data_IF_184289985634
#
_entry.id   IF_184289985634
#
_cell.length_a   1.000
_cell.length_b   1.000
_cell.length_c   1.000
_cell.angle_alpha   90.00
_cell.angle_beta   90.00
_cell.angle_gamma   90.00
#
_symmetry.space_group_name_H-M   'P 1'
#
loop_
_entity.id
_entity.type
_entity.pdbx_description
1 polymer ?
#
# COMPACT_ATOMS: atom_id res chain seq x y z
N UNK A 1 -38.16 -57.01 19.77
CA UNK A 1 -36.92 -56.55 19.06
C UNK A 1 -36.74 -56.60 17.61
N UNK A 2 -37.40 -55.66 16.70
CA UNK A 2 -36.77 -55.41 15.45
C UNK A 2 -37.39 -54.12 15.20
N UNK A 3 -36.59 -53.26 14.32
CA UNK A 3 -36.64 -52.06 14.23
C UNK A 3 -36.97 -51.69 12.75
N UNK A 4 -38.28 -50.72 12.62
CA UNK A 4 -38.95 -49.72 11.80
C UNK A 4 -38.75 -48.19 11.96
N UNK A 5 -38.46 -47.46 11.61
CA UNK A 5 -38.88 -46.54 10.63
C UNK A 5 -37.72 -45.59 10.20
N UNK A 6 -37.61 -44.59 9.20
CA UNK A 6 -36.87 -44.01 7.80
C UNK A 6 -37.38 -42.91 8.39
N UNK A 7 -36.17 -41.77 8.35
CA UNK A 7 -36.50 -40.30 7.93
C UNK A 7 -35.45 -39.71 7.36
N UNK A 8 -35.21 -39.72 5.74
CA UNK A 8 -34.20 -38.88 5.52
C UNK A 8 -34.65 -37.04 5.83
N UNK A 9 -33.10 -36.84 5.98
CA UNK A 9 -32.72 -35.45 5.24
C UNK A 9 -31.18 -35.50 5.05
N UNK A 10 -31.12 -34.82 3.74
CA UNK A 10 -30.19 -35.05 2.64
C UNK A 10 -29.38 -33.13 2.62
N UNK A 11 -28.53 -32.90 2.49
CA UNK A 11 -27.85 -31.82 2.14
C UNK A 11 -26.18 -32.09 1.88
N UNK A 12 -26.53 -31.60 0.52
CA UNK A 12 -25.30 -32.39 -0.45
C UNK A 12 -23.93 -30.95 -0.08
N UNK A 13 -22.65 -31.84 -0.32
CA UNK A 13 -21.64 -31.41 -0.50
C UNK A 13 -21.76 -29.59 -1.88
N UNK A 14 -20.66 -28.85 -1.18
CA UNK A 14 -19.95 -28.11 -2.03
C UNK A 14 -18.34 -27.97 -2.25
N UNK A 15 -18.02 -29.24 -2.38
CA UNK A 15 -16.35 -28.64 -3.03
C UNK A 15 -16.28 -28.00 -4.31
N UNK A 16 -16.07 -26.60 -4.11
CA UNK A 16 -15.60 -25.73 -5.47
C UNK A 16 -14.98 -26.12 -6.22
N UNK A 17 -14.83 -26.57 -7.45
CA UNK A 17 -14.12 -27.22 -8.73
C UNK A 17 -14.09 -25.58 -8.64
N UNK A 18 -12.69 -25.03 -9.19
CA UNK A 18 -12.52 -24.06 -9.68
C UNK A 18 -11.71 -24.75 -11.24
N UNK A 19 -12.53 -24.41 -11.90
CA UNK A 19 -12.49 -24.95 -13.60
C UNK A 19 -11.01 -24.25 -13.93
N UNK A 20 -10.30 -25.30 -14.76
CA UNK A 20 -9.24 -25.00 -15.42
C UNK A 20 -8.68 -23.43 -16.13
N UNK A 21 -10.24 -23.19 -16.63
CA UNK A 21 -10.20 -21.66 -17.61
C UNK A 21 -9.32 -20.69 -16.61
N UNK A 22 -10.11 -20.78 -15.37
CA UNK A 22 -9.91 -19.45 -14.59
C UNK A 22 -8.24 -19.43 -14.25
N UNK A 23 -7.79 -20.66 -14.22
CA UNK A 23 -6.05 -20.46 -13.60
C UNK A 23 -5.86 -20.36 -15.45
N UNK A 24 -5.96 -21.13 -15.78
CA UNK A 24 -4.99 -20.10 -17.81
C UNK A 24 -5.01 -18.81 -17.80
N UNK A 25 -6.12 -18.33 -17.38
CA UNK A 25 -6.44 -16.60 -17.46
C UNK A 25 -5.56 -15.73 -16.85
N UNK A 26 -5.69 -16.01 -15.52
CA UNK A 26 -4.46 -15.44 -14.04
C UNK A 26 -2.74 -15.63 -14.50
N UNK A 27 -2.71 -16.94 -15.08
CA UNK A 27 -1.65 -17.12 -15.60
C UNK A 27 -1.20 -16.43 -16.84
N UNK A 28 -1.85 -16.55 -17.84
CA UNK A 28 -1.57 -15.46 -19.02
C UNK A 28 -1.33 -14.22 -18.38
N UNK A 29 -2.42 -13.51 -18.00
CA UNK A 29 -2.26 -12.52 -16.70
C UNK A 29 -1.18 -11.94 -16.18
N UNK A 30 -0.69 -12.74 -15.20
CA UNK A 30 0.76 -12.78 -14.94
C UNK A 30 2.24 -12.81 -15.82
N UNK A 31 2.00 -13.62 -16.69
CA UNK A 31 3.09 -13.77 -17.97
C UNK A 31 3.22 -12.68 -18.45
N UNK A 32 2.25 -11.86 -18.69
CA UNK A 32 1.97 -10.44 -19.92
C UNK A 32 1.95 -9.19 -18.61
N UNK A 33 2.41 -9.36 -17.40
CA UNK A 33 2.85 -8.30 -16.38
C UNK A 33 4.47 -8.42 -16.00
N UNK A 34 4.87 -9.61 -16.06
CA UNK A 34 6.31 -10.14 -15.82
C UNK A 34 7.07 -9.65 -17.35
N UNK A 35 6.49 -9.22 -18.16
CA UNK A 35 7.11 -9.07 -19.76
C UNK A 35 6.85 -7.69 -20.41
N UNK A 36 6.41 -6.99 -19.04
CA UNK A 36 6.52 -5.64 -19.31
C UNK A 36 7.55 -4.66 -18.20
N UNK A 37 7.37 -5.50 -17.02
CA UNK A 37 8.44 -5.17 -16.05
C UNK A 37 10.32 -4.97 -16.20
N UNK A 38 10.69 -5.32 -17.14
CA UNK A 38 12.00 -5.20 -17.82
C UNK A 38 12.43 -3.81 -18.50
N UNK A 39 11.07 -2.88 -18.68
CA UNK A 39 10.99 -2.11 -19.32
C UNK A 39 11.06 -0.77 -18.31
N UNK A 40 10.45 -1.17 -16.85
CA UNK A 40 11.32 -0.19 -16.30
C UNK A 40 12.46 -0.20 -15.07
N UNK A 41 13.25 -1.16 -15.40
CA UNK A 41 14.48 -1.71 -14.41
C UNK A 41 15.55 -0.29 -14.39
N UNK A 42 15.83 0.49 -15.91
CA UNK A 42 16.38 1.38 -15.66
C UNK A 42 15.95 2.81 -15.26
N UNK A 43 14.93 2.93 -15.03
CA UNK A 43 13.59 3.71 -14.15
C UNK A 43 13.87 3.02 -12.27
N UNK A 44 13.52 1.78 -12.14
CA UNK A 44 13.73 1.67 -10.86
C UNK A 44 15.68 1.91 -10.32
N UNK A 45 16.54 1.86 -11.15
CA UNK A 45 17.81 1.71 -10.85
C UNK A 45 17.64 2.98 -10.30
N UNK A 46 17.38 4.08 -11.07
CA UNK A 46 17.83 5.35 -11.18
C UNK A 46 17.09 5.79 -9.94
N UNK A 47 15.63 5.40 -9.64
CA UNK A 47 14.78 6.05 -8.13
C UNK A 47 15.77 5.33 -7.01
N UNK A 48 16.02 3.95 -7.09
CA UNK A 48 16.68 3.51 -5.87
C UNK A 48 18.02 4.10 -5.51
N UNK A 49 18.68 4.76 -6.72
CA UNK A 49 20.32 5.48 -6.47
C UNK A 49 19.81 7.10 -6.18
N UNK A 50 18.87 7.73 -5.95
CA UNK A 50 18.26 8.93 -5.76
C UNK A 50 18.43 9.91 -7.15
N UNK A 51 18.80 9.20 -8.35
CA UNK A 51 19.19 9.72 -9.59
C UNK A 51 18.04 10.33 -10.49
N UNK A 52 17.93 11.51 -9.47
CA UNK A 52 16.54 12.65 -10.20
C UNK A 52 16.66 12.71 -11.76
N UNK A 53 18.12 13.40 -12.31
CA UNK A 53 18.08 13.83 -13.89
C UNK A 53 18.03 12.33 -14.83
N UNK A 54 18.63 11.01 -14.27
CA UNK A 54 18.15 10.13 -15.20
C UNK A 54 16.93 9.70 -14.83
N UNK A 55 15.97 9.79 -13.84
CA UNK A 55 14.52 9.18 -14.22
C UNK A 55 13.84 10.56 -14.47
N UNK A 56 13.96 11.41 -14.28
CA UNK A 56 13.88 12.89 -14.85
C UNK A 56 13.38 12.69 -16.38
N UNK A 57 14.48 12.28 -17.20
CA UNK A 57 14.46 11.59 -18.55
C UNK A 57 13.62 10.63 -18.86
N UNK A 58 13.91 9.70 -18.07
CA UNK A 58 12.39 8.44 -18.58
C UNK A 58 11.05 8.85 -18.58
N UNK A 59 10.56 10.10 -17.57
CA UNK A 59 9.68 10.54 -17.32
C UNK A 59 9.35 11.86 -18.77
N UNK A 60 10.18 12.25 -19.03
CA UNK A 60 9.81 13.11 -20.44
C UNK A 60 9.75 12.06 -21.44
N UNK A 61 10.15 11.27 -21.78
CA UNK A 61 10.28 10.32 -22.89
C UNK A 61 8.74 9.14 -22.51
N UNK A 62 8.66 8.93 -21.12
CA UNK A 62 7.53 8.16 -21.44
C UNK A 62 6.68 8.88 -20.25
N UNK A 63 5.46 9.73 -20.49
CA UNK A 63 4.86 9.67 -19.50
C UNK A 63 4.28 9.33 -18.18
N UNK A 64 3.52 7.99 -19.11
CA UNK A 64 3.02 7.29 -18.80
C UNK A 64 3.49 6.52 -17.27
N UNK A 65 4.85 6.39 -17.57
CA UNK A 65 5.65 5.79 -16.68
C UNK A 65 5.45 6.83 -15.24
N UNK A 66 4.95 7.70 -14.68
CA UNK A 66 4.52 8.54 -13.77
C UNK A 66 3.46 7.45 -12.86
N UNK A 67 2.86 7.05 -13.74
CA UNK A 67 1.69 6.43 -12.98
C UNK A 67 1.55 4.71 -12.83
N UNK A 68 2.58 4.87 -13.71
CA UNK A 68 2.87 2.87 -14.02
C UNK A 68 3.53 2.33 -12.65
N UNK A 69 3.19 1.19 -12.74
CA UNK A 69 3.35 -0.08 -11.65
C UNK A 69 5.01 -0.16 -12.59
N UNK A 70 5.55 -0.17 -11.82
CA UNK A 70 7.10 -0.23 -11.91
C UNK A 70 8.44 -1.52 -11.27
N UNK A 71 7.33 -2.43 -10.62
CA UNK A 71 7.51 -3.67 -9.70
C UNK A 71 6.84 -4.84 -9.97
N UNK A 72 7.15 -6.10 -9.81
CA UNK A 72 6.03 -6.98 -9.78
C UNK A 72 5.08 -6.65 -8.57
N UNK A 73 5.44 -6.29 -7.32
CA UNK A 73 4.32 -5.46 -6.56
C UNK A 73 3.57 -4.55 -7.01
N UNK A 74 3.48 -4.43 -7.87
CA UNK A 74 2.71 -2.88 -8.46
C UNK A 74 3.16 -1.86 -7.44
N UNK A 75 4.12 -1.99 -7.45
CA UNK A 75 4.33 -0.32 -6.82
C UNK A 75 5.07 0.86 -7.73
N UNK A 76 4.65 1.82 -7.80
CA UNK A 76 5.09 2.82 -8.40
C UNK A 76 6.33 3.40 -8.16
N UNK A 77 6.84 4.36 -9.22
CA UNK A 77 8.14 5.15 -8.85
C UNK A 77 7.98 5.77 -7.22
N UNK A 78 6.75 5.99 -7.36
CA UNK A 78 6.68 6.71 -5.64
C UNK A 78 6.67 6.00 -4.84
N UNK A 79 6.16 4.76 -4.69
CA UNK A 79 6.26 4.13 -3.64
C UNK A 79 8.19 3.59 -3.23
N UNK A 80 8.43 3.25 -4.22
CA UNK A 80 9.90 3.09 -4.33
C UNK A 80 10.72 4.21 -3.98
N UNK A 81 10.79 5.45 -4.33
CA UNK A 81 11.41 6.83 -3.93
C UNK A 81 11.22 6.52 -1.72
N UNK A 82 9.89 6.84 -1.87
CA UNK A 82 9.46 7.11 -0.67
C UNK A 82 9.77 6.03 0.25
N UNK A 83 10.01 4.52 0.03
CA UNK A 83 10.61 3.16 0.88
C UNK A 83 11.74 3.41 1.17
N UNK A 84 12.93 4.10 0.76
CA UNK A 84 14.17 4.45 0.28
C UNK A 84 14.73 5.29 1.66
N UNK A 85 13.61 6.02 1.90
CA UNK A 85 14.13 7.18 2.84
C UNK A 85 15.06 8.28 2.91
N UNK A 86 14.89 8.11 1.53
CA UNK A 86 16.56 8.88 1.09
C UNK A 86 16.16 9.92 -0.26
N UNK A 87 16.50 11.12 -0.11
CA UNK A 87 16.46 12.35 -1.23
C UNK A 87 15.03 12.67 -1.03
N UNK A 88 14.57 13.78 0.07
CA UNK A 88 13.39 14.15 -0.22
C UNK A 88 13.06 15.02 -1.43
N UNK A 89 13.72 15.57 -2.04
CA UNK A 89 13.94 16.33 -3.05
C UNK A 89 13.15 15.39 -3.96
N UNK A 90 13.39 14.68 -4.12
CA UNK A 90 13.37 13.40 -5.40
C UNK A 90 11.83 13.16 -5.48
N UNK A 91 11.47 13.00 -3.91
CA UNK A 91 10.05 12.75 -4.21
C UNK A 91 9.45 13.98 -3.89
N UNK A 92 9.19 15.09 -3.49
CA UNK A 92 8.90 16.26 -3.94
C UNK A 92 8.76 16.66 -5.41
N UNK A 93 9.97 17.01 -6.26
CA UNK A 93 9.57 16.34 -7.47
C UNK A 93 8.86 15.77 -8.11
N UNK A 94 8.87 14.34 -7.68
CA UNK A 94 8.08 13.54 -8.36
C UNK A 94 6.63 13.78 -8.03
N UNK A 95 6.33 13.66 -6.72
CA UNK A 95 5.20 14.36 -6.14
C UNK A 95 4.38 15.53 -7.03
N UNK A 96 5.39 16.76 -7.33
CA UNK A 96 4.80 17.58 -8.18
C UNK A 96 4.26 17.34 -9.96
N UNK A 97 4.88 16.52 -10.30
CA UNK A 97 4.85 15.93 -11.13
C UNK A 97 3.70 15.03 -11.65
N UNK A 98 3.27 14.40 -10.49
CA UNK A 98 2.33 13.08 -10.96
C UNK A 98 0.94 13.96 -11.01
N UNK A 99 -0.18 13.22 -11.45
CA UNK A 99 -1.53 13.71 -11.28
C UNK A 99 -2.06 12.92 -9.46
N UNK A 100 -2.78 14.11 -9.02
CA UNK A 100 -3.20 13.80 -7.44
C UNK A 100 -4.01 12.40 -7.15
N UNK A 101 -4.90 12.10 -8.66
CA UNK A 101 -5.20 10.80 -7.97
C UNK A 101 -4.20 9.76 -8.47
N UNK A 102 -3.11 10.13 -8.77
CA UNK A 102 -1.96 8.96 -8.85
C UNK A 102 -1.43 8.33 -7.88
N UNK A 103 -1.57 9.54 -6.78
CA UNK A 103 -1.20 9.83 -5.53
C UNK A 103 -1.89 8.33 -4.45
N UNK A 104 -2.91 7.96 -5.06
CA UNK A 104 -3.20 7.13 -4.52
C UNK A 104 -3.55 5.51 -5.09
N UNK A 105 -2.78 5.29 -6.06
CA UNK A 105 -2.39 4.29 -6.54
C UNK A 105 -1.70 3.33 -5.41
N UNK A 106 -2.08 1.71 -5.21
CA UNK A 106 -1.97 0.83 -4.40
C UNK A 106 -0.97 -0.05 -4.83
N UNK A 107 -0.32 -1.13 -4.49
CA UNK A 107 0.79 -2.17 -4.26
C UNK A 107 -0.12 -3.31 -4.17
N UNK A 108 0.41 -4.42 -4.52
CA UNK A 108 -0.13 -5.45 -4.54
C UNK A 108 -1.23 -5.83 -3.05
N UNK A 109 -1.08 -5.06 -1.94
CA UNK A 109 -0.97 -5.06 -0.54
C UNK A 109 -2.69 -4.09 -0.45
N UNK A 110 -2.49 -3.32 -1.33
CA UNK A 110 -3.29 -1.96 -1.25
C UNK A 110 -2.97 -1.05 -0.68
N UNK A 111 -1.19 -0.97 -0.39
CA UNK A 111 -0.51 -0.10 0.56
C UNK A 111 -0.31 0.97 -0.69
N UNK A 112 -0.76 2.50 -0.42
CA UNK A 112 -0.07 3.69 -1.42
C UNK A 112 1.05 3.97 -0.71
N UNK A 113 1.70 4.59 -1.01
CA UNK A 113 3.18 5.33 -0.83
C UNK A 113 3.05 6.19 0.83
N UNK A 114 1.90 6.42 0.82
CA UNK A 114 1.89 7.06 2.54
C UNK A 114 1.83 5.87 3.48
N UNK A 115 1.56 4.84 3.17
CA UNK A 115 1.86 3.41 3.81
C UNK A 115 3.11 3.22 4.00
N UNK A 116 3.92 3.16 2.83
CA UNK A 116 5.34 2.91 2.31
C UNK A 116 6.31 4.00 3.68
N UNK A 117 5.65 5.38 3.59
CA UNK A 117 6.25 6.39 4.13
C UNK A 117 6.02 5.99 5.77
N UNK A 118 5.29 5.65 6.59
CA UNK A 118 4.44 4.72 7.80
C UNK A 118 5.25 3.74 7.82
N UNK A 119 5.55 3.12 7.37
CA UNK A 119 6.54 1.70 7.57
C UNK A 119 7.71 2.04 7.82
N UNK A 120 8.35 2.85 6.94
CA UNK A 120 9.98 3.19 6.93
C UNK A 120 10.41 4.40 7.86
N UNK A 121 9.32 5.20 8.48
CA UNK A 121 9.47 6.24 9.11
C UNK A 121 9.83 8.00 8.48
N UNK A 122 9.72 7.60 7.21
CA UNK A 122 9.81 8.62 6.07
C UNK A 122 9.03 9.84 6.31
N UNK A 123 9.04 10.70 7.63
CA UNK A 123 7.92 11.73 8.03
C UNK A 123 8.07 12.57 7.08
N UNK A 124 8.90 13.43 6.04
CA UNK A 124 9.28 14.08 5.36
C UNK A 124 8.51 13.96 4.20
N UNK A 125 8.62 13.00 3.70
CA UNK A 125 7.72 12.41 2.73
C UNK A 125 6.23 12.06 2.93
N UNK A 126 5.85 11.80 4.19
CA UNK A 126 4.74 11.89 4.83
C UNK A 126 4.01 13.19 4.80
N UNK A 127 4.39 13.90 5.30
CA UNK A 127 4.45 15.24 5.42
C UNK A 127 4.03 16.01 3.83
N UNK A 128 5.02 15.77 2.57
CA UNK A 128 4.55 16.34 1.71
C UNK A 128 3.36 15.48 0.50
N UNK A 129 3.35 13.72 0.82
CA UNK A 129 2.08 13.50 0.23
C UNK A 129 0.95 14.09 1.21
N UNK A 130 0.62 14.38 2.18
CA UNK A 130 -0.49 14.33 3.12
C UNK A 130 -0.74 15.91 2.76
N UNK A 131 0.03 16.76 2.51
CA UNK A 131 -0.11 18.03 1.92
C UNK A 131 -1.07 18.20 0.76
N UNK A 132 0.04 17.62 -0.51
CA UNK A 132 -1.10 17.52 -1.80
C UNK A 132 -1.83 16.71 -1.28
N UNK A 133 -2.22 15.34 -0.94
CA UNK A 133 -3.52 14.96 -0.90
C UNK A 133 -3.59 14.76 0.39
N UNK A 134 -4.48 15.22 1.29
CA UNK A 134 -4.79 14.65 2.68
C UNK A 134 -5.67 13.21 2.48
N UNK A 135 -6.45 12.93 1.46
CA UNK A 135 -7.74 11.85 1.67
C UNK A 135 -6.91 10.47 1.81
N UNK A 136 -5.47 10.69 1.38
CA UNK A 136 -4.32 9.38 1.47
C UNK A 136 -4.34 9.09 2.93
N UNK A 137 -4.82 9.36 4.00
CA UNK A 137 -4.63 9.75 5.67
C UNK A 137 -5.65 8.21 5.97
N UNK A 138 -6.90 8.05 5.38
CA UNK A 138 -7.70 7.11 5.23
C UNK A 138 -7.81 6.25 4.30
N UNK A 139 -7.14 5.78 3.33
CA UNK A 139 -7.19 4.93 2.46
C UNK A 139 -6.81 3.46 2.83
N UNK A 140 -7.69 2.43 3.38
CA UNK A 140 -6.77 1.33 4.32
C UNK A 140 -6.63 0.46 2.57
N UNK A 141 -5.61 -0.45 3.72
CA UNK A 141 -4.52 -1.57 2.57
C UNK A 141 -5.45 -2.78 2.42
N UNK A 142 -5.18 -3.75 2.05
CA UNK A 142 -6.20 -5.02 1.94
C UNK A 142 -6.59 -5.54 3.63
N UNK A 143 -5.60 -5.49 4.28
CA UNK A 143 -6.11 -6.33 5.65
C UNK A 143 -6.29 -5.11 6.50
N UNK A 144 -7.00 -3.94 6.08
CA UNK A 144 -7.73 -2.51 6.61
C UNK A 144 -6.93 -2.05 7.19
N UNK A 145 -5.70 -1.92 7.45
CA UNK A 145 -4.65 -0.93 7.91
C UNK A 145 -4.56 0.27 7.32
N UNK A 146 -4.91 1.63 7.81
CA UNK A 146 -4.51 2.75 7.84
C UNK A 146 -3.21 3.12 7.90
N UNK A 147 -2.41 4.34 6.94
CA UNK A 147 -1.07 4.44 7.54
C UNK A 147 -1.05 4.72 8.70
N UNK A 148 -1.66 5.57 9.67
CA UNK A 148 -1.36 5.72 11.20
C UNK A 148 -0.86 4.07 11.87
N UNK A 149 -1.59 3.11 11.15
CA UNK A 149 -1.42 1.60 12.10
C UNK A 149 -0.14 1.06 11.15
N UNK A 150 0.70 1.56 10.58
CA UNK A 150 1.70 1.21 9.65
C UNK A 150 2.56 2.05 10.64
N UNK A 151 2.36 2.95 10.96
CA UNK A 151 3.62 3.99 11.58
C UNK A 151 3.75 3.00 12.67
N UNK A 152 2.62 2.96 13.65
CA UNK A 152 2.64 2.19 14.81
C UNK A 152 3.37 0.91 15.16
N UNK A 153 2.85 -0.18 14.04
CA UNK A 153 3.46 -1.52 14.02
C UNK A 153 5.04 -1.46 13.85
N UNK A 154 5.48 -0.75 13.06
CA UNK A 154 6.51 -0.22 12.99
C UNK A 154 7.44 0.52 13.26
N UNK A 155 6.52 0.94 14.71
CA UNK A 155 7.52 1.90 15.86
C UNK A 155 8.23 2.97 15.06
N UNK A 156 7.63 3.95 14.01
CA UNK A 156 8.41 4.82 13.54
C UNK A 156 7.50 6.14 14.37
N UNK A 157 7.87 6.65 15.37
CA UNK A 157 7.88 7.41 16.52
C UNK A 157 7.08 8.99 16.04
N UNK A 158 8.14 9.66 15.14
CA UNK A 158 8.27 11.08 14.24
C UNK A 158 7.09 10.62 13.37
N UNK A 159 6.71 9.89 12.81
CA UNK A 159 6.17 9.84 11.54
C UNK A 159 4.52 9.19 12.40
N UNK A 160 4.64 8.36 13.57
CA UNK A 160 3.06 8.35 14.11
C UNK A 160 2.66 9.50 14.73
N UNK A 161 3.76 10.12 14.96
CA UNK A 161 3.27 11.71 16.00
C UNK A 161 2.86 11.86 15.01
N UNK A 162 3.24 12.47 14.05
CA UNK A 162 3.03 13.68 12.92
C UNK A 162 1.82 12.78 11.74
N UNK A 163 1.27 11.80 11.86
CA UNK A 163 -0.30 11.56 11.36
C UNK A 163 -0.79 11.35 12.21
N UNK A 164 -1.02 11.36 13.75
CA UNK A 164 -2.02 11.38 14.70
C UNK A 164 -2.39 13.20 14.60
N UNK A 165 -1.85 14.02 14.29
CA UNK A 165 -1.49 15.44 14.25
C UNK A 165 -2.73 16.03 13.57
N UNK A 166 -2.52 15.10 12.01
CA UNK A 166 -3.35 15.29 11.16
C UNK A 166 -4.37 14.46 10.85
N UNK A 167 -4.53 13.36 11.36
CA UNK A 167 -5.57 12.20 10.95
C UNK A 167 -6.53 13.15 11.91
N UNK A 168 -7.75 13.28 11.41
CA UNK A 168 -8.89 13.38 12.14
C UNK A 168 -10.13 12.20 12.39
N UNK A 169 -10.78 12.13 13.37
CA UNK A 169 -11.55 11.38 13.51
C UNK A 169 -12.77 11.31 12.83
N UNK A 170 -13.04 10.51 12.03
CA UNK A 170 -14.46 10.43 10.94
C UNK A 170 -14.78 9.40 11.07
N UNK A 171 -16.20 9.77 10.49
CA UNK A 171 -17.14 8.89 10.53
C UNK A 171 -17.40 7.50 9.85
N UNK A 172 -16.82 7.27 8.36
CA UNK A 172 -16.86 6.57 7.92
C UNK A 172 -15.25 5.77 7.83
N UNK A 173 -14.38 6.20 8.15
CA UNK A 173 -13.17 5.78 8.27
C UNK A 173 -12.80 5.15 9.23
N UNK A 174 -13.04 5.46 10.29
CA UNK A 174 -13.00 5.08 11.97
C UNK A 174 -11.84 5.52 12.52
N UNK A 175 -11.09 6.20 12.72
CA UNK A 175 -9.29 5.61 12.52
C UNK A 175 -9.54 5.13 13.80
N UNK A 176 -9.65 5.70 14.13
CA UNK A 176 -9.87 5.78 16.28
C UNK A 176 -10.42 5.23 16.69
N UNK A 177 -11.59 4.60 16.08
CA UNK A 177 -12.84 3.65 16.78
C UNK A 177 -12.81 2.04 16.41
N UNK A 178 -13.54 1.35 17.35
CA UNK A 178 -13.62 -0.26 16.93
C UNK A 178 -12.41 -1.22 16.79
N UNK A 179 -12.26 -1.88 16.80
CA UNK A 179 -11.13 -2.79 15.54
C UNK A 179 -9.81 -1.93 15.48
N UNK A 180 -10.04 -0.20 14.39
CA UNK A 180 -8.82 0.76 14.32
C UNK A 180 -8.21 0.93 15.28
N UNK A 181 -9.28 1.23 16.55
CA UNK A 181 -8.74 1.97 17.46
C UNK A 181 -7.96 0.95 18.31
N UNK A 182 -8.53 -0.32 18.85
CA UNK A 182 -7.95 -1.18 18.76
C UNK A 182 -6.57 -1.74 18.96
N UNK A 183 -6.25 -1.93 17.30
CA UNK A 183 -5.41 -2.03 16.39
C UNK A 183 -3.99 -1.65 16.80
N UNK A 184 -4.50 0.15 16.55
CA UNK A 184 -3.60 1.29 17.16
C UNK A 184 -3.02 0.82 18.65
N UNK A 185 -3.95 0.92 19.69
CA UNK A 185 -3.57 1.03 20.61
C UNK A 185 -2.76 -0.27 21.24
N UNK A 186 -2.93 -1.38 20.95
CA UNK A 186 -1.71 -2.76 21.26
C UNK A 186 -0.63 -2.53 20.01
N UNK A 187 -0.40 -2.01 18.87
CA UNK A 187 0.47 -1.76 18.27
C UNK A 187 1.92 -0.35 19.16
N UNK A 188 0.65 0.55 19.85
CA UNK A 188 1.52 1.39 20.09
C UNK A 188 2.47 0.64 21.66
N UNK A 189 1.32 -0.19 22.69
CA UNK A 189 1.70 -0.79 23.38
C UNK A 189 3.15 -1.84 23.19
N UNK A 190 2.95 -2.42 22.05
CA UNK A 190 3.78 -3.92 21.57
C UNK A 190 5.32 -2.73 21.07
N UNK A 191 5.05 -1.99 20.43
CA UNK A 191 6.31 -0.98 20.40
C UNK A 191 6.82 -0.44 21.46
N UNK A 192 6.52 -0.41 22.39
CA UNK A 192 7.43 0.07 23.64
C UNK A 192 7.34 1.33 23.97
N UNK A 193 6.43 2.51 22.92
CA UNK A 193 5.83 3.71 23.41
C UNK A 193 5.80 4.51 24.61
N UNK A 194 5.17 3.83 25.66
CA UNK A 194 5.19 4.43 26.78
C UNK A 194 6.28 4.76 27.91
N UNK A 195 7.69 4.42 27.75
CA UNK A 195 8.54 4.45 28.92
C UNK A 195 9.42 5.10 27.76
N UNK A 196 9.91 6.26 27.05
CA UNK A 196 10.88 7.17 27.33
C UNK A 196 11.07 8.73 27.91
#
# INVERSE_FOLDING_TARGET
>A
MASSSNTQENVAATSRSTQPEEIGKVEAANSSLMDQSWRYIPLVKAVLGGNWERAKRFFDQDQGALTAWVTEFRETSLHIAVGTGKEIQFVEKLVELMPVEALALTDNQGQTALHAAARVGNTKAAEVLVQKHPPLLYIRQNVGWLPIHQAAVNAQRETLSYLLTVTKDDPVSLPFSNDSGLDLIIFVISSNFYGE
#
